data_IF_717942825346
#
_entry.id   IF_717942825346
#
_cell.length_a   1.000
_cell.length_b   1.000
_cell.length_c   1.000
_cell.angle_alpha   90.00
_cell.angle_beta   90.00
_cell.angle_gamma   90.00
#
_symmetry.space_group_name_H-M   'P 1'
#
loop_
_entity.id
_entity.type
_entity.pdbx_description
1 polymer ?
#
# COMPACT_ATOMS: atom_id res chain seq x y z
N UNK A 1 -33.34 -0.80 7.60
CA UNK A 1 -35.10 -0.85 7.85
C UNK A 1 -35.34 0.17 8.76
N UNK A 2 -35.81 0.88 8.52
CA UNK A 2 -35.97 2.65 9.48
C UNK A 2 -37.55 2.26 9.15
N UNK A 3 -37.92 2.89 10.65
CA UNK A 3 -39.86 2.24 10.73
C UNK A 3 -40.10 3.70 10.39
N UNK A 4 -41.28 4.37 10.03
CA UNK A 4 -41.72 5.43 9.76
C UNK A 4 -43.34 5.31 10.29
N UNK A 5 -43.62 6.73 10.75
CA UNK A 5 -45.29 6.64 11.48
C UNK A 5 -45.84 8.05 10.67
N UNK A 6 -46.96 7.87 10.25
CA UNK A 6 -48.13 8.70 9.82
C UNK A 6 -49.26 8.86 10.50
N UNK A 7 -49.65 10.22 10.69
CA UNK A 7 -51.28 10.19 11.89
C UNK A 7 -51.58 11.51 10.76
N UNK A 8 -52.99 11.82 10.49
CA UNK A 8 -53.40 12.69 9.98
C UNK A 8 -54.55 13.42 11.00
N UNK A 9 -55.10 14.82 11.15
CA UNK A 9 -55.77 15.40 11.93
C UNK A 9 -57.00 16.24 11.07
N UNK A 10 -57.95 15.92 11.66
CA UNK A 10 -59.45 16.47 11.13
C UNK A 10 -59.68 17.58 11.93
N UNK A 11 -59.92 18.66 11.80
CA UNK A 11 -60.49 20.13 12.04
C UNK A 11 -61.63 20.03 11.38
N UNK A 12 -62.72 20.49 12.36
CA UNK A 12 -64.52 20.61 12.28
C UNK A 12 -64.57 21.74 13.20
N UNK A 13 -65.39 23.15 12.86
CA UNK A 13 -66.09 24.03 13.88
C UNK A 13 -65.19 23.82 14.75
N UNK A 14 -63.78 24.39 14.96
CA UNK A 14 -62.95 24.64 16.04
C UNK A 14 -62.57 23.15 17.38
N UNK A 15 -62.91 22.44 16.89
CA UNK A 15 -62.51 20.99 17.34
C UNK A 15 -61.80 19.76 16.23
N UNK A 16 -60.64 19.77 16.94
CA UNK A 16 -59.80 18.73 16.44
C UNK A 16 -59.58 17.26 16.71
N UNK A 17 -59.79 16.29 15.94
CA UNK A 17 -59.81 14.74 16.16
C UNK A 17 -58.57 14.18 14.89
N UNK A 18 -57.93 13.29 15.89
CA UNK A 18 -56.94 12.51 15.14
C UNK A 18 -57.06 11.41 15.09
N UNK A 19 -56.14 10.98 13.48
CA UNK A 19 -56.30 9.50 13.23
C UNK A 19 -55.82 8.24 13.98
N UNK A 20 -56.19 7.12 13.74
CA UNK A 20 -54.86 6.52 13.71
C UNK A 20 -53.54 6.51 13.35
N UNK A 21 -52.68 5.85 14.02
CA UNK A 21 -50.92 5.97 13.44
C UNK A 21 -50.61 5.02 12.47
N UNK A 22 -50.84 5.12 11.18
CA UNK A 22 -50.03 3.98 10.44
C UNK A 22 -48.84 3.99 10.56
N UNK A 23 -48.04 2.84 10.68
CA UNK A 23 -47.08 2.57 10.36
C UNK A 23 -46.16 1.66 8.96
N UNK A 24 -44.85 2.11 8.75
CA UNK A 24 -44.78 1.83 7.20
C UNK A 24 -43.10 1.49 7.48
N UNK A 25 -41.97 0.91 6.81
CA UNK A 25 -40.68 0.63 6.73
C UNK A 25 -40.49 0.89 6.07
N UNK A 26 -39.08 1.38 5.44
CA UNK A 26 -38.59 1.51 4.37
C UNK A 26 -37.45 0.33 4.04
N UNK A 27 -37.14 -0.36 3.03
CA UNK A 27 -36.54 -1.26 2.67
C UNK A 27 -35.41 -0.97 2.40
N UNK A 28 -33.77 -1.39 2.88
CA UNK A 28 -32.89 -0.92 1.59
C UNK A 28 -32.43 -1.53 0.68
N UNK A 29 -32.54 -1.11 -0.54
CA UNK A 29 -32.57 -1.91 -1.53
C UNK A 29 -31.01 -2.14 -2.29
N UNK A 30 -29.98 -0.85 -2.15
CA UNK A 30 -28.84 -1.06 -2.24
C UNK A 30 -27.74 -1.52 -1.08
N UNK A 31 -27.40 -2.81 -2.18
CA UNK A 31 -25.85 -3.28 -1.38
C UNK A 31 -24.26 -2.95 -2.24
N UNK A 32 -23.66 -2.28 -1.18
CA UNK A 32 -22.39 -1.79 -1.98
C UNK A 32 -21.51 -2.69 -1.60
N UNK A 33 -20.44 -3.20 -1.82
CA UNK A 33 -19.26 -4.02 -1.79
C UNK A 33 -17.86 -3.45 -2.58
N UNK A 34 -16.89 -3.38 -1.57
CA UNK A 34 -15.40 -2.75 -1.74
C UNK A 34 -14.50 -3.95 -2.06
N UNK A 35 -13.44 -4.27 -3.01
CA UNK A 35 -12.30 -5.10 -3.27
C UNK A 35 -11.15 -4.33 -3.39
N UNK A 36 -10.03 -5.00 -3.30
CA UNK A 36 -8.89 -4.30 -3.72
C UNK A 36 -7.94 -5.75 -3.69
N UNK A 37 -7.15 -5.36 -5.04
CA UNK A 37 -6.26 -6.32 -5.96
C UNK A 37 -4.80 -5.48 -6.21
N UNK A 38 -3.80 -5.85 -5.49
CA UNK A 38 -3.44 -6.61 -4.79
C UNK A 38 -4.18 -6.64 -3.57
N UNK A 39 -4.18 -7.31 -2.73
CA UNK A 39 -4.43 -7.14 -1.14
C UNK A 39 -3.24 -6.67 -0.40
N UNK A 40 -2.15 -6.65 -0.67
CA UNK A 40 -0.35 -6.32 -0.19
C UNK A 40 -0.37 -4.67 -0.82
N UNK A 41 0.77 -4.12 -0.37
CA UNK A 41 0.84 -2.88 -1.21
C UNK A 41 2.59 -2.42 -0.59
N UNK A 42 3.50 -1.92 -1.41
CA UNK A 42 4.56 -0.91 -1.32
C UNK A 42 4.40 0.33 -1.69
N UNK A 43 4.86 1.64 -1.11
CA UNK A 43 5.17 2.90 -1.59
C UNK A 43 5.36 2.73 -3.26
N UNK A 44 4.74 2.76 -3.83
CA UNK A 44 4.98 3.30 -5.45
C UNK A 44 4.11 1.81 -6.18
N UNK A 45 3.32 1.42 -5.44
CA UNK A 45 2.38 0.06 -6.32
C UNK A 45 1.35 1.03 -6.54
N UNK A 46 0.75 0.30 -7.50
CA UNK A 46 -0.89 0.37 -8.40
C UNK A 46 -1.74 -0.11 -7.25
N UNK A 47 -2.71 0.13 -6.68
CA UNK A 47 -3.78 -1.02 -6.35
C UNK A 47 -5.76 -1.11 -7.59
N UNK A 48 -5.64 -2.12 -7.81
CA UNK A 48 -6.96 -1.41 -7.95
C UNK A 48 -7.71 -2.13 -7.36
N UNK A 49 -9.09 -1.10 -7.03
CA UNK A 49 -10.04 -0.97 -6.80
C UNK A 49 -11.17 -1.77 -7.38
N UNK A 50 -12.16 -2.71 -6.54
CA UNK A 50 -13.75 -2.66 -7.83
C UNK A 50 -15.11 -2.43 -6.43
N UNK A 51 -15.72 -1.36 -6.81
CA UNK A 51 -16.88 -0.92 -6.62
C UNK A 51 -17.76 -2.24 -6.99
N UNK A 52 -18.89 -2.38 -6.04
CA UNK A 52 -19.98 -3.66 -6.87
C UNK A 52 -21.40 -2.51 -5.98
N UNK A 53 -22.22 -2.21 -6.66
CA UNK A 53 -23.53 -1.76 -6.07
C UNK A 53 -24.66 -2.57 -7.19
N UNK A 54 -25.48 -3.48 -6.05
CA UNK A 54 -26.42 -4.14 -6.38
C UNK A 54 -27.92 -3.67 -5.72
N UNK A 55 -28.44 -3.61 -6.75
CA UNK A 55 -29.70 -2.96 -6.59
C UNK A 55 -30.60 -4.19 -6.30
N UNK A 56 -31.50 -4.32 -5.23
CA UNK A 56 -32.50 -5.35 -5.06
C UNK A 56 -33.90 -5.08 -5.70
N UNK A 57 -34.16 -3.66 -5.32
CA UNK A 57 -35.21 -3.31 -6.03
C UNK A 57 -35.99 -2.90 -6.86
N UNK A 58 -36.81 -3.06 -7.55
CA UNK A 58 -37.64 -3.30 -8.34
C UNK A 58 -38.11 -2.08 -9.68
N UNK A 59 -37.46 -0.99 -8.96
CA UNK A 59 -36.73 0.50 -9.84
C UNK A 59 -35.26 0.80 -9.69
N UNK A 60 -34.91 1.00 -10.82
CA UNK A 60 -33.94 1.54 -11.23
C UNK A 60 -32.84 2.72 -10.29
N UNK A 61 -32.23 2.73 -9.60
CA UNK A 61 -31.76 3.79 -9.46
C UNK A 61 -30.79 4.94 -10.13
N UNK A 62 -30.78 5.83 -10.34
CA UNK A 62 -30.43 6.71 -11.15
C UNK A 62 -29.79 7.92 -10.37
N UNK A 63 -29.12 9.01 -11.04
CA UNK A 63 -28.30 10.21 -10.19
C UNK A 63 -27.58 10.01 -8.82
N UNK A 64 -26.89 8.71 -9.01
CA UNK A 64 -26.30 8.42 -8.14
C UNK A 64 -25.02 8.56 -7.77
N UNK A 65 -24.57 9.43 -6.78
CA UNK A 65 -22.98 9.38 -6.64
C UNK A 65 -21.86 9.04 -5.68
N UNK A 66 -21.00 8.76 -5.92
CA UNK A 66 -20.06 7.44 -5.36
C UNK A 66 -18.68 8.82 -4.99
N UNK A 67 -18.41 8.69 -3.63
CA UNK A 67 -17.15 9.12 -3.42
C UNK A 67 -16.44 8.30 -2.53
N UNK A 68 -15.22 8.22 -3.17
CA UNK A 68 -14.11 7.56 -2.10
C UNK A 68 -12.75 8.23 -1.28
N UNK A 69 -12.97 7.59 -0.05
CA UNK A 69 -12.03 9.13 0.56
C UNK A 69 -10.34 8.52 0.44
N UNK A 70 -10.22 7.90 -0.64
CA UNK A 70 -8.63 7.24 -1.09
C UNK A 70 -7.84 7.11 -0.16
N UNK A 71 -8.42 6.30 1.47
CA UNK A 71 -7.49 6.03 2.84
C UNK A 71 -7.20 7.11 3.27
N UNK A 72 -7.65 7.99 3.30
CA UNK A 72 -7.80 9.34 3.76
C UNK A 72 -7.93 8.95 5.54
N UNK A 73 -6.85 9.40 6.44
CA UNK A 73 -6.73 9.28 7.65
C UNK A 73 -6.11 10.94 8.32
N UNK A 74 -6.83 11.04 9.71
CA UNK A 74 -6.07 11.99 10.20
C UNK A 74 -4.92 11.47 10.84
N UNK A 75 -3.59 12.75 10.58
CA UNK A 75 -2.53 12.50 12.03
C UNK A 75 -2.83 13.28 12.84
N UNK A 76 -2.00 12.25 13.92
CA UNK A 76 -1.54 12.94 15.74
C UNK A 76 -1.68 14.10 15.70
N UNK A 77 -1.45 15.08 14.52
CA UNK A 77 -1.14 16.58 15.00
C UNK A 77 -2.65 17.46 14.43
N UNK A 78 -3.87 16.38 13.83
CA UNK A 78 -4.53 16.66 13.02
C UNK A 78 -5.45 17.22 11.69
N UNK A 79 -3.98 16.61 11.03
CA UNK A 79 -4.37 17.21 9.55
C UNK A 79 -3.86 15.70 8.74
N UNK A 80 -5.33 16.36 7.67
CA UNK A 80 -6.02 15.10 6.96
C UNK A 80 -5.06 14.58 5.40
N UNK A 81 -4.48 13.50 5.75
CA UNK A 81 -3.64 13.31 4.69
C UNK A 81 -4.22 11.86 4.01
N UNK A 82 -3.95 11.51 2.36
CA UNK A 82 -4.55 10.88 1.39
C UNK A 82 -3.24 9.77 0.65
N UNK A 83 -3.64 8.69 1.38
CA UNK A 83 -2.10 7.64 0.93
C UNK A 83 -2.39 6.88 -0.34
N UNK A 84 -3.54 7.41 -1.05
CA UNK A 84 -3.75 7.26 -2.78
C UNK A 84 -4.12 8.16 -3.38
N UNK A 85 -3.02 7.96 -4.69
CA UNK A 85 -3.42 8.92 -5.67
C UNK A 85 -4.46 8.05 -6.48
N UNK A 86 -5.51 8.88 -7.00
CA UNK A 86 -6.27 8.13 -8.06
C UNK A 86 -5.17 8.25 -9.66
N UNK A 87 -5.77 7.08 -9.98
CA UNK A 87 -4.65 7.26 -11.26
C UNK A 87 -5.91 7.90 -12.40
N UNK A 88 -5.56 8.76 -13.11
CA UNK A 88 -6.73 9.49 -13.92
C UNK A 88 -6.85 9.16 -15.38
N UNK A 89 -8.07 8.95 -15.69
CA UNK A 89 -8.78 7.96 -16.97
C UNK A 89 -8.76 6.26 -16.76
N UNK A 90 -8.27 5.93 -15.48
CA UNK A 90 -8.41 4.70 -15.49
C UNK A 90 -10.00 3.87 -14.85
N UNK A 91 -10.95 4.58 -14.65
CA UNK A 91 -12.06 4.36 -14.15
C UNK A 91 -12.90 3.83 -15.12
N UNK A 92 -13.61 2.52 -14.86
CA UNK A 92 -14.25 1.90 -15.64
C UNK A 92 -15.65 1.87 -15.07
N UNK A 93 -16.84 2.21 -15.73
CA UNK A 93 -18.32 1.29 -15.35
C UNK A 93 -18.82 0.39 -15.90
N UNK A 94 -19.00 -0.47 -15.67
CA UNK A 94 -19.61 -2.06 -16.15
C UNK A 94 -21.56 -1.90 -15.76
N UNK A 95 -22.03 -2.14 -16.47
CA UNK A 95 -23.51 -2.14 -16.08
C UNK A 95 -24.21 -3.67 -16.21
N UNK A 96 -24.61 -4.13 -15.85
CA UNK A 96 -24.71 -5.60 -15.91
C UNK A 96 -23.72 -6.38 -16.51
N UNK A 97 -22.69 -5.97 -16.43
CA UNK A 97 -21.14 -6.66 -17.14
C UNK A 97 -21.18 -6.20 -18.67
N UNK A 98 -21.65 -4.66 -18.79
CA UNK A 98 -21.45 -4.18 -20.18
C UNK A 98 -21.02 -3.07 -19.72
N UNK A 99 -19.68 -2.81 -20.46
CA UNK A 99 -18.55 -1.66 -20.28
C UNK A 99 -19.41 -0.41 -20.83
N UNK A 100 -19.72 0.86 -19.80
CA UNK A 100 -20.54 1.68 -19.64
C UNK A 100 -19.55 2.85 -20.76
N UNK A 101 -20.28 4.08 -21.33
CA UNK A 101 -19.32 5.50 -21.17
C UNK A 101 -18.26 5.90 -20.14
N UNK A 102 -17.94 6.71 -20.48
CA UNK A 102 -16.61 6.76 -19.33
C UNK A 102 -17.37 7.96 -18.32
N UNK A 103 -17.65 8.05 -17.45
CA UNK A 103 -18.00 8.73 -16.39
C UNK A 103 -17.22 10.17 -15.86
N UNK A 104 -18.16 11.00 -15.43
CA UNK A 104 -17.35 12.24 -14.94
C UNK A 104 -16.63 12.08 -13.42
N UNK A 105 -16.01 12.22 -13.31
CA UNK A 105 -14.74 11.92 -12.58
C UNK A 105 -14.38 13.64 -11.82
N UNK A 106 -14.10 13.36 -10.80
CA UNK A 106 -13.71 14.59 -9.76
C UNK A 106 -12.19 14.04 -8.98
N UNK A 107 -11.19 13.96 -9.00
CA UNK A 107 -10.41 13.75 -7.69
C UNK A 107 -9.17 14.80 -7.51
N UNK A 108 -9.25 15.13 -6.39
CA UNK A 108 -8.70 15.89 -5.79
C UNK A 108 -8.09 15.99 -4.12
N UNK A 109 -8.70 15.53 -3.60
CA UNK A 109 -8.72 15.21 -1.77
C UNK A 109 -9.38 13.49 -1.79
N UNK A 110 -10.36 13.31 -2.72
CA UNK A 110 -11.49 12.25 -2.74
C UNK A 110 -11.96 11.93 -3.78
N UNK A 111 -12.29 10.77 -4.40
CA UNK A 111 -12.11 10.22 -5.80
C UNK A 111 -14.16 10.60 -5.41
N UNK A 112 -14.68 11.37 -6.69
CA UNK A 112 -16.26 11.50 -6.52
C UNK A 112 -16.36 11.20 -8.15
N UNK A 113 -17.78 9.95 -8.45
CA UNK A 113 -17.87 10.27 -9.36
C UNK A 113 -19.67 10.48 -9.46
N UNK A 114 -20.19 10.73 -10.12
CA UNK A 114 -21.78 11.20 -10.10
C UNK A 114 -22.52 10.74 -11.21
N UNK A 115 -23.72 11.04 -11.22
CA UNK A 115 -24.86 10.36 -12.04
C UNK A 115 -24.56 9.03 -12.41
N UNK A 116 -23.99 8.19 -11.70
CA UNK A 116 -24.42 6.66 -11.49
C UNK A 116 -25.79 6.29 -11.47
N UNK A 117 -26.39 5.12 -12.45
CA UNK A 117 -27.83 4.41 -12.41
C UNK A 117 -27.09 3.04 -12.18
N UNK A 118 -28.19 2.23 -11.60
CA UNK A 118 -28.18 1.16 -11.07
C UNK A 118 -29.52 0.20 -11.49
N UNK A 119 -29.68 -0.59 -12.83
CA UNK A 119 -30.96 -1.37 -13.08
C UNK A 119 -31.27 -1.79 -11.92
N UNK A 120 -32.93 -2.12 -11.95
CA UNK A 120 -33.83 -2.93 -11.50
C UNK A 120 -33.74 -4.16 -10.72
N UNK A 121 -33.39 -4.75 -9.76
CA UNK A 121 -32.76 -6.24 -10.26
C UNK A 121 -31.27 -6.24 -10.58
N UNK A 122 -30.82 -5.47 -10.95
CA UNK A 122 -29.27 -5.43 -11.61
C UNK A 122 -27.75 -4.88 -10.78
N UNK A 123 -26.80 -4.48 -11.68
CA UNK A 123 -25.82 -4.32 -10.81
C UNK A 123 -25.26 -3.08 -11.73
N UNK A 124 -24.09 -2.83 -10.90
CA UNK A 124 -23.00 -1.71 -11.86
C UNK A 124 -21.63 -2.08 -11.05
N UNK A 125 -20.51 -1.88 -11.81
CA UNK A 125 -19.33 -2.42 -11.21
C UNK A 125 -18.80 -0.81 -11.64
N UNK A 126 -18.23 -0.39 -10.58
CA UNK A 126 -16.83 0.69 -11.25
C UNK A 126 -15.54 0.01 -10.64
N UNK A 127 -14.75 -0.08 -11.69
CA UNK A 127 -13.33 -0.48 -11.20
C UNK A 127 -12.57 0.85 -11.95
N UNK A 128 -10.92 0.80 -10.43
CA UNK A 128 -10.29 1.90 -11.19
C UNK A 128 -8.81 1.65 -9.96
N UNK A 129 -8.21 2.54 -10.83
CA UNK A 129 -6.85 2.35 -10.28
C UNK A 129 -6.02 3.54 -9.30
N UNK A 130 -5.24 2.82 -8.18
CA UNK A 130 -4.57 4.13 -7.28
C UNK A 130 -3.09 4.07 -6.82
N UNK A 131 -2.62 4.63 -7.44
CA UNK A 131 -0.97 4.59 -6.79
C UNK A 131 -1.05 4.87 -5.31
N UNK A 132 -0.25 4.41 -4.05
CA UNK A 132 0.11 4.07 -2.79
C UNK A 132 1.06 5.06 -2.94
N UNK A 133 1.23 5.93 -2.14
CA UNK A 133 2.43 7.31 -2.01
C UNK A 133 2.24 7.07 -0.27
N UNK A 134 3.64 8.49 -0.46
CA UNK A 134 4.71 8.37 0.85
C UNK A 134 3.48 8.54 2.31
N UNK A 135 2.09 8.57 1.96
CA UNK A 135 1.43 8.86 3.44
C UNK A 135 1.15 7.47 3.69
N UNK A 136 1.15 6.37 3.10
CA UNK A 136 0.64 5.19 3.14
C UNK A 136 1.55 4.52 4.52
N UNK A 137 1.73 4.01 5.43
CA UNK A 137 2.63 3.29 6.11
C UNK A 137 3.50 2.48 5.61
N UNK A 138 4.78 2.24 5.78
CA UNK A 138 5.60 1.19 4.91
C UNK A 138 5.52 0.34 6.14
N UNK A 139 5.52 0.44 7.38
CA UNK A 139 5.61 -0.56 8.54
C UNK A 139 4.68 -1.92 8.53
N UNK A 140 5.15 -3.22 8.93
CA UNK A 140 5.21 -4.56 9.02
C UNK A 140 3.25 -4.42 8.85
N UNK A 141 2.99 -3.58 9.92
CA UNK A 141 1.37 -3.51 10.20
C UNK A 141 0.73 -3.00 9.59
N UNK A 142 1.22 -2.15 8.74
CA UNK A 142 0.64 -0.61 7.92
C UNK A 142 0.06 -1.24 7.32
N UNK A 143 -1.49 0.01 7.14
CA UNK A 143 -2.10 -0.79 6.43
C UNK A 143 -2.84 0.92 5.50
N UNK A 144 -3.72 0.67 4.64
CA UNK A 144 -4.45 1.49 3.95
C UNK A 144 -5.95 1.15 4.20
N UNK A 145 -6.92 1.52 4.90
CA UNK A 145 -8.33 1.56 4.42
C UNK A 145 -9.26 2.69 3.92
N UNK A 146 -9.94 1.99 2.82
CA UNK A 146 -10.32 3.18 1.77
C UNK A 146 -11.56 2.66 1.62
N UNK A 147 -12.64 3.34 2.13
CA UNK A 147 -13.72 3.90 2.40
C UNK A 147 -14.55 4.53 0.87
N UNK A 148 -15.90 3.72 0.70
CA UNK A 148 -16.74 4.30 -0.02
C UNK A 148 -17.89 4.83 0.57
N UNK A 149 -18.65 5.92 0.06
CA UNK A 149 -19.55 6.33 0.14
C UNK A 149 -20.71 6.17 -1.20
N UNK A 150 -21.89 5.56 -0.80
CA UNK A 150 -22.60 5.89 -2.28
C UNK A 150 -24.41 6.94 -1.53
N UNK A 151 -24.27 8.02 -2.85
CA UNK A 151 -25.93 8.21 -1.82
C UNK A 151 -26.54 8.99 -3.13
N UNK A 152 -27.70 9.58 -3.02
CA UNK A 152 -28.65 10.06 -4.11
C UNK A 152 -29.83 9.35 -4.25
N UNK A 153 -30.35 9.12 -5.48
CA UNK A 153 -31.69 8.94 -5.82
C UNK A 153 -32.87 8.36 -4.41
N UNK A 154 -33.12 8.97 -3.26
CA UNK A 154 -33.73 9.38 -2.23
C UNK A 154 -32.98 7.68 -1.65
N UNK A 155 -32.23 6.88 -1.63
CA UNK A 155 -31.83 6.29 -0.50
C UNK A 155 -31.05 7.06 0.28
N UNK A 156 -31.29 6.35 1.70
CA UNK A 156 -29.88 6.71 2.63
C UNK A 156 -28.52 6.20 2.30
N UNK A 157 -27.42 7.17 2.88
CA UNK A 157 -25.46 6.66 2.11
C UNK A 157 -25.76 5.53 2.52
N UNK A 158 -24.94 4.34 1.53
CA UNK A 158 -24.49 3.31 2.01
C UNK A 158 -22.55 3.29 2.27
N UNK A 159 -22.48 2.74 2.67
CA UNK A 159 -20.96 3.02 2.77
C UNK A 159 -20.13 1.21 2.76
N UNK A 160 -18.76 0.94 2.22
CA UNK A 160 -18.05 -0.55 2.09
C UNK A 160 -16.81 0.37 2.11
N UNK A 161 -16.07 -0.59 2.75
CA UNK A 161 -14.41 -0.20 3.11
C UNK A 161 -13.72 -1.77 2.61
N UNK A 162 -12.68 -1.05 2.16
CA UNK A 162 -11.72 -2.15 1.87
C UNK A 162 -10.19 -1.81 2.51
N UNK A 163 -9.54 -3.01 3.17
CA UNK A 163 -7.90 -2.51 3.71
C UNK A 163 -6.81 -3.70 2.79
N UNK A 164 -5.93 -2.93 2.48
CA UNK A 164 -4.70 -3.13 1.88
C UNK A 164 -3.73 -3.20 3.14
N UNK A 165 -3.09 -3.86 3.16
CA UNK A 165 -1.66 -4.10 3.98
C UNK A 165 0.09 -4.14 3.45
N UNK A 166 0.60 -3.36 4.18
CA UNK A 166 2.27 -3.02 3.64
C UNK A 166 2.51 -4.55 3.46
N UNK A 167 3.10 -4.38 2.05
CA UNK A 167 3.40 -6.24 2.30
C UNK A 167 4.68 -6.40 2.91
N UNK A 168 5.12 -7.61 3.65
CA UNK A 168 5.75 -7.75 4.57
C UNK A 168 7.33 -8.72 3.88
N UNK A 169 8.14 -7.93 4.18
CA UNK A 169 9.42 -8.66 3.03
C UNK A 169 11.01 -7.54 3.62
N UNK A 170 11.78 -8.30 3.35
CA UNK A 170 13.12 -7.51 3.43
C UNK A 170 13.27 -6.94 1.86
N UNK A 171 13.98 -6.07 1.08
CA UNK A 171 14.31 -5.43 0.07
C UNK A 171 16.04 -4.62 0.15
N UNK A 172 16.76 -5.55 -0.42
CA UNK A 172 17.76 -5.61 -0.41
C UNK A 172 19.09 -4.52 -1.45
N UNK A 173 19.19 -3.61 -0.81
CA UNK A 173 20.63 -3.38 -2.49
C UNK A 173 22.28 -3.35 -1.84
N UNK A 174 23.02 -3.21 -2.60
CA UNK A 174 24.37 -3.33 -2.31
C UNK A 174 25.18 -1.96 -3.06
N UNK A 175 26.00 -1.57 -2.51
CA UNK A 175 27.05 -0.93 -2.80
C UNK A 175 28.61 -0.90 -2.69
N UNK A 176 29.38 -0.98 -3.50
CA UNK A 176 30.97 -1.22 -3.48
C UNK A 176 31.60 0.03 -3.25
N UNK A 177 32.85 -0.09 -2.51
CA UNK A 177 33.12 0.84 -2.52
C UNK A 177 34.93 0.53 -2.93
N UNK A 178 35.89 1.08 -3.10
CA UNK A 178 37.31 1.03 -3.29
C UNK A 178 38.30 2.23 -2.65
N UNK A 179 38.96 1.53 -0.97
CA UNK A 179 40.00 2.55 -0.57
C UNK A 179 41.29 1.97 -0.88
N UNK A 180 42.74 2.63 -1.02
CA UNK A 180 42.89 3.81 -1.68
C UNK A 180 42.48 3.64 -2.93
N UNK A 181 42.07 4.06 -4.20
CA UNK A 181 41.73 4.22 -5.53
C UNK A 181 42.90 4.04 -6.37
N UNK A 182 44.17 4.48 -5.67
CA UNK A 182 45.47 4.21 -6.63
C UNK A 182 46.30 3.90 -5.26
N UNK A 183 47.16 2.78 -5.78
CA UNK A 183 47.93 1.91 -5.23
C UNK A 183 49.30 1.30 -6.03
N UNK A 184 50.47 1.60 -5.01
CA UNK A 184 51.59 0.90 -5.49
C UNK A 184 51.23 -0.90 -6.33
N UNK A 185 52.30 -1.65 -6.95
CA UNK A 185 52.42 -3.09 -6.70
C UNK A 185 53.08 -3.57 -5.50
N UNK A 186 52.39 -4.02 -4.90
CA UNK A 186 52.40 -4.89 -3.66
C UNK A 186 51.41 -3.95 -2.58
N UNK A 187 51.09 -2.99 -3.10
CA UNK A 187 50.04 -2.25 -1.98
C UNK A 187 48.91 -2.89 -1.45
N UNK A 188 48.54 -2.26 -0.42
CA UNK A 188 46.70 -2.89 0.18
C UNK A 188 45.97 -1.97 -0.09
N UNK A 189 44.60 -2.52 -0.22
CA UNK A 189 43.62 -1.97 -0.72
C UNK A 189 42.50 -2.59 0.15
N UNK A 190 41.27 -1.54 0.23
CA UNK A 190 39.86 -2.20 1.22
C UNK A 190 38.95 -1.70 -0.08
N UNK A 191 38.29 -3.20 -0.28
CA UNK A 191 37.02 -3.32 -1.03
C UNK A 191 35.90 -3.03 0.47
N UNK A 192 35.03 -2.03 0.36
CA UNK A 192 33.95 -2.23 1.14
C UNK A 192 32.39 -2.14 0.41
N UNK A 193 31.86 -3.27 0.95
CA UNK A 193 30.23 -3.63 0.35
C UNK A 193 29.28 -3.13 1.75
N UNK A 194 28.41 -2.08 1.22
CA UNK A 194 27.74 -1.55 2.27
C UNK A 194 26.14 -2.51 1.75
N UNK A 195 25.56 -3.55 2.02
CA UNK A 195 24.34 -3.39 2.10
C UNK A 195 23.08 -3.37 3.04
N UNK A 196 22.06 -2.97 2.84
CA UNK A 196 20.89 -1.69 2.99
C UNK A 196 19.98 -2.68 2.68
N UNK A 197 18.85 -2.63 3.87
CA UNK A 197 17.21 -3.38 3.76
C UNK A 197 16.58 -1.91 3.93
N UNK A 198 15.84 -1.37 3.20
CA UNK A 198 14.79 -0.95 3.12
C UNK A 198 13.26 -1.56 3.36
N UNK A 199 13.46 -2.62 3.38
CA UNK A 199 11.83 -3.36 3.85
C UNK A 199 11.39 -3.63 5.04
N UNK A 200 10.40 -3.98 5.59
CA UNK A 200 10.03 -3.80 6.66
C UNK A 200 10.08 -5.36 7.48
N UNK A 201 10.42 -5.87 7.05
CA UNK A 201 11.10 -7.12 7.96
C UNK A 201 12.70 -7.36 7.73
N UNK A 202 13.46 -8.46 8.39
CA UNK A 202 14.71 -8.26 8.49
C UNK A 202 15.26 -9.51 7.14
N UNK A 203 16.22 -9.39 6.54
CA UNK A 203 17.06 -10.55 5.75
C UNK A 203 17.68 -11.43 6.80
N UNK A 204 16.98 -12.68 7.21
CA UNK A 204 17.57 -13.49 8.39
C UNK A 204 18.99 -14.44 7.18
N UNK A 205 19.13 -16.08 8.73
CA UNK A 205 20.25 -16.67 7.95
C UNK A 205 18.83 -17.44 7.13
N UNK A 206 18.05 -17.44 7.02
CA UNK A 206 17.05 -18.50 6.08
C UNK A 206 17.05 -17.87 5.29
N UNK A 207 17.22 -16.60 4.35
CA UNK A 207 17.30 -16.30 3.09
C UNK A 207 18.24 -16.56 2.43
N UNK A 208 19.55 -16.77 2.92
CA UNK A 208 20.77 -17.79 2.27
C UNK A 208 21.57 -15.89 1.81
N UNK A 209 21.37 -15.09 2.18
CA UNK A 209 21.93 -14.16 1.08
C UNK A 209 23.58 -14.15 1.47
N UNK A 210 24.31 -13.99 0.25
CA UNK A 210 25.50 -14.04 0.30
C UNK A 210 25.86 -12.68 -1.32
N UNK A 211 26.94 -12.77 -0.66
CA UNK A 211 27.74 -11.81 -1.96
C UNK A 211 28.71 -12.37 -2.53
N UNK A 212 29.21 -12.22 -3.95
CA UNK A 212 29.65 -12.71 -4.81
C UNK A 212 31.35 -11.78 -5.35
N UNK A 213 32.09 -11.74 -5.78
CA UNK A 213 32.91 -10.69 -6.36
C UNK A 213 33.83 -11.66 -6.75
N UNK A 214 34.57 -11.06 -7.91
CA UNK A 214 35.91 -11.44 -8.56
C UNK A 214 36.97 -10.42 -8.41
N UNK A 215 37.98 -10.61 -7.65
CA UNK A 215 38.91 -9.50 -7.19
C UNK A 215 39.69 -9.28 -8.72
N UNK A 216 39.90 -8.06 -9.36
CA UNK A 216 40.79 -8.21 -10.28
C UNK A 216 41.53 -6.48 -10.10
N UNK A 217 42.64 -6.25 -9.90
CA UNK A 217 44.10 -7.64 -9.38
C UNK A 217 43.02 -8.71 -8.63
N UNK A 218 43.84 -9.78 -8.80
CA UNK A 218 43.87 -10.39 -7.96
C UNK A 218 44.52 -9.94 -6.17
N UNK A 219 43.60 -10.57 -5.13
CA UNK A 219 43.95 -10.38 -4.20
C UNK A 219 45.17 -11.28 -3.07
N UNK A 220 45.94 -10.99 -2.38
CA UNK A 220 46.93 -12.02 -1.47
C UNK A 220 46.65 -11.34 -0.04
N UNK A 221 46.94 -11.97 0.80
CA UNK A 221 46.66 -12.19 2.20
C UNK A 221 45.42 -11.51 2.95
N UNK A 222 44.16 -11.73 2.22
CA UNK A 222 42.68 -11.40 2.51
C UNK A 222 42.42 -11.33 4.21
N UNK A 223 42.19 -10.24 4.49
CA UNK A 223 41.17 -10.44 5.79
C UNK A 223 39.98 -9.62 5.34
N UNK A 224 38.64 -10.06 6.22
CA UNK A 224 37.51 -10.03 6.05
C UNK A 224 37.24 -9.70 7.45
N UNK A 225 35.95 -8.54 7.38
CA UNK A 225 35.60 -8.30 8.82
C UNK A 225 33.69 -8.25 8.14
N UNK A 226 32.63 -8.28 8.87
CA UNK A 226 31.07 -8.15 8.60
C UNK A 226 30.70 -7.32 10.24
N UNK A 227 30.72 -6.13 9.92
CA UNK A 227 29.77 -5.26 10.84
C UNK A 227 31.77 -4.67 12.01
N UNK A 228 32.67 -4.70 10.90
CA UNK A 228 33.95 -4.52 12.10
C UNK A 228 34.69 -5.42 12.67
N UNK A 229 33.72 -6.88 12.52
CA UNK A 229 33.66 -8.44 13.19
C UNK A 229 34.62 -9.17 12.27
N UNK A 230 35.82 -9.87 13.10
CA UNK A 230 36.87 -10.91 11.80
C UNK A 230 35.76 -11.53 11.45
N UNK A 231 35.95 -12.19 9.76
CA UNK A 231 35.53 -13.26 9.30
C UNK A 231 36.46 -14.19 9.11
N UNK A 232 36.04 -15.60 9.17
CA UNK A 232 37.02 -16.75 8.95
C UNK A 232 36.68 -17.38 7.85
N UNK A 233 37.59 -17.91 7.13
CA UNK A 233 37.50 -18.93 5.77
C UNK A 233 37.91 -20.28 6.45
N UNK A 234 37.11 -21.42 6.40
CA UNK A 234 36.05 -21.14 5.19
C UNK A 234 34.89 -21.15 5.74
N UNK A 235 34.59 -20.90 7.36
CA UNK A 235 33.06 -20.55 7.97
C UNK A 235 32.27 -19.39 7.63
N UNK A 236 32.32 -18.52 7.02
CA UNK A 236 31.74 -17.71 6.75
C UNK A 236 32.02 -17.09 4.73
N UNK A 237 33.22 -17.35 4.14
CA UNK A 237 33.65 -17.36 3.60
C UNK A 237 33.95 -18.13 2.97
N UNK A 238 34.53 -18.17 1.12
CA UNK A 238 35.60 -19.07 0.62
C UNK A 238 36.43 -17.91 -0.47
N UNK A 239 38.25 -18.09 -0.71
CA UNK A 239 38.49 -17.20 -1.77
C UNK A 239 39.51 -18.17 -2.62
N UNK A 240 39.26 -18.15 -3.48
CA UNK A 240 40.25 -18.56 -4.20
C UNK A 240 41.73 -17.80 -4.75
N UNK A 241 42.32 -17.56 -4.49
CA UNK A 241 43.45 -16.98 -5.13
C UNK A 241 43.98 -16.83 -6.18
N UNK A 242 43.86 -18.10 -7.01
CA UNK A 242 44.29 -18.16 -8.41
C UNK A 242 43.15 -17.83 -9.03
N UNK A 243 41.87 -17.37 -8.76
CA UNK A 243 40.87 -16.77 -9.45
C UNK A 243 40.50 -15.62 -9.28
N UNK A 244 40.85 -15.34 -7.87
CA UNK A 244 40.06 -14.06 -7.83
C UNK A 244 39.05 -14.02 -6.80
N UNK A 245 37.94 -15.46 -6.73
CA UNK A 245 36.75 -15.36 -6.78
C UNK A 245 36.71 -15.66 -5.12
N UNK A 246 36.02 -14.51 -4.62
CA UNK A 246 35.18 -14.64 -3.19
C UNK A 246 33.94 -15.04 -3.19
N UNK A 247 33.56 -15.40 -2.15
CA UNK A 247 32.16 -16.01 -1.81
C UNK A 247 31.95 -15.83 -0.40
N UNK A 248 30.97 -15.07 0.37
CA UNK A 248 30.33 -15.20 1.56
C UNK A 248 29.41 -16.99 1.53
N UNK A 249 29.53 -17.49 2.33
CA UNK A 249 28.96 -18.79 2.82
C UNK A 249 27.36 -18.23 3.08
N UNK A 250 26.44 -18.93 2.20
CA UNK A 250 25.11 -18.46 2.93
C UNK A 250 24.31 -18.48 4.01
N UNK A 251 23.54 -17.56 4.56
CA UNK A 251 23.08 -17.79 6.01
C UNK A 251 24.05 -16.95 7.12
N UNK A 252 25.19 -16.63 6.55
CA UNK A 252 26.13 -15.66 7.42
C UNK A 252 25.57 -14.31 7.53
N UNK A 253 24.90 -13.63 6.09
CA UNK A 253 24.63 -12.39 6.32
C UNK A 253 23.67 -12.36 6.31
N UNK A 254 23.42 -11.44 7.49
CA UNK A 254 21.57 -10.97 8.26
C UNK A 254 21.63 -9.29 8.01
N UNK A 255 20.75 -9.11 7.46
CA UNK A 255 20.58 -8.05 7.52
C UNK A 255 19.18 -6.71 8.75
N UNK A 256 19.19 -6.51 9.09
CA UNK A 256 18.29 -5.63 9.90
C UNK A 256 16.85 -4.97 9.23
N UNK A 257 16.07 -5.12 9.71
CA UNK A 257 14.80 -4.48 8.65
C UNK A 257 15.19 -3.00 8.84
N UNK A 258 14.45 -2.07 8.14
CA UNK A 258 14.56 -0.62 8.54
C UNK A 258 13.49 -0.27 9.12
N UNK A 259 13.47 0.61 9.57
CA UNK A 259 12.94 1.71 10.70
C UNK A 259 12.27 2.78 9.86
N UNK A 260 11.06 2.89 10.16
CA UNK A 260 10.44 3.81 9.89
C UNK A 260 9.74 4.86 11.07
N UNK A 261 9.36 5.93 10.38
CA UNK A 261 8.73 7.68 11.26
C UNK A 261 7.91 8.12 10.59
N UNK A 262 6.88 8.76 10.85
CA UNK A 262 5.96 9.74 10.65
C UNK A 262 6.61 10.61 10.92
N UNK A 263 6.26 11.40 9.89
CA UNK A 263 6.83 13.53 9.83
C UNK A 263 5.53 13.98 10.41
N UNK A 264 5.47 14.03 11.99
CA UNK A 264 4.58 15.09 12.58
C UNK A 264 4.07 16.15 11.61
N UNK A 265 4.99 16.62 11.04
CA UNK A 265 4.79 18.42 10.07
C UNK A 265 4.04 17.81 8.89
N UNK A 266 4.23 17.14 8.13
CA UNK A 266 4.14 16.56 7.17
C UNK A 266 2.81 15.24 6.71
N UNK A 267 3.32 14.74 7.91
CA UNK A 267 2.56 13.33 7.80
C UNK A 267 2.86 12.12 6.88
N UNK A 268 4.03 12.77 6.17
CA UNK A 268 5.02 11.54 5.49
C UNK A 268 5.54 10.17 6.23
N UNK A 269 5.78 9.37 5.73
CA UNK A 269 6.64 8.77 6.23
C UNK A 269 8.02 8.70 5.91
N UNK A 270 9.31 8.53 6.72
CA UNK A 270 10.43 8.35 6.29
C UNK A 270 11.02 7.09 6.36
N UNK A 271 12.26 6.30 5.66
CA UNK A 271 12.69 5.16 5.79
C UNK A 271 14.18 5.22 6.30
N UNK A 272 14.58 4.49 7.67
CA UNK A 272 15.90 4.31 7.93
C UNK A 272 16.15 3.06 7.61
N UNK A 273 16.88 2.66 6.29
CA UNK A 273 17.47 1.41 6.34
C UNK A 273 18.09 0.66 7.54
N UNK A 274 18.16 -0.28 7.12
CA UNK A 274 18.82 -1.20 8.07
C UNK A 274 20.03 -1.70 7.44
N UNK A 275 21.33 -1.38 7.73
CA UNK A 275 22.64 -1.78 7.19
C UNK A 275 23.91 -2.56 7.73
N UNK A 276 24.16 -2.75 6.82
CA UNK A 276 25.48 -3.54 7.14
C UNK A 276 26.34 -3.63 6.32
N UNK A 277 27.88 -3.82 6.74
CA UNK A 277 28.79 -3.60 6.20
C UNK A 277 29.90 -4.87 5.94
N UNK A 278 30.57 -5.11 4.85
CA UNK A 278 31.15 -6.09 4.48
C UNK A 278 32.51 -6.26 4.05
N UNK A 279 33.86 -5.90 4.52
CA UNK A 279 34.96 -5.73 4.50
C UNK A 279 35.82 -6.41 3.71
N UNK A 280 36.74 -6.51 2.31
CA UNK A 280 37.90 -7.08 2.20
C UNK A 280 38.83 -6.40 1.70
N UNK A 281 39.86 -6.61 2.65
CA UNK A 281 41.54 -5.83 2.93
C UNK A 281 42.16 -7.09 1.99
N UNK A 282 43.15 -6.65 1.53
CA UNK A 282 44.54 -7.19 0.49
C UNK A 282 45.33 -6.88 0.12
N UNK A 283 46.00 -7.37 -0.45
CA UNK A 283 47.18 -6.85 -1.25
C UNK A 283 47.85 -7.57 -2.74
N UNK A 284 47.59 -6.58 -3.53
CA UNK A 284 47.86 -6.84 -4.82
C UNK A 284 48.84 -7.14 -5.85
#
# INVERSE_FOLDING_TARGET
MATFYNQATLSYRGRAVVSNITTGQTVEVLTVTKTALPATYRVGDTVTYVVSLLNAGTAALTGLTLTDNLGAYTTPTGDRVVPLNYVEGSLRVFTNGVLGPDPTVTAVTELTVTDISVPAGGNTLLVYEATVNTFASPAQDGTVTNEVTVSGAGISPVTAEETVTAESGAQLSITKALSPAVVPENGQLTYTFVIQNIGNAPADAADNVTVTDAFDPILRDITVTYNGQPWQEPANYTYDETTGLFATVPGQITVPAATYAQDSATGEWTVTPGTVTLTVTGTI
#
